data_IF_131667163568
#
_entry.id   IF_131667163568
#
_cell.length_a   1.000
_cell.length_b   1.000
_cell.length_c   1.000
_cell.angle_alpha   90.00
_cell.angle_beta   90.00
_cell.angle_gamma   90.00
#
_symmetry.space_group_name_H-M   'P 1'
#
loop_
_entity.id
_entity.type
_entity.pdbx_description
1 polymer ?
#
# COMPACT_ATOMS: atom_id res chain seq x y z
N UNK A 1 6.03 -32.67 3.09
CA UNK A 1 6.09 -31.27 3.54
C UNK A 1 4.86 -30.50 3.58
N UNK A 2 4.74 -29.81 5.09
CA UNK A 2 3.60 -29.16 5.39
C UNK A 2 3.19 -27.98 3.96
N UNK A 3 1.81 -28.13 3.39
CA UNK A 3 1.71 -26.74 2.75
C UNK A 3 1.88 -25.32 3.28
N UNK A 4 2.69 -24.19 2.94
CA UNK A 4 2.35 -22.79 3.26
C UNK A 4 0.87 -22.91 3.77
N UNK A 5 0.62 -22.04 5.00
CA UNK A 5 -1.02 -21.34 5.28
C UNK A 5 -0.87 -20.53 3.94
N UNK A 6 -1.89 -20.17 3.77
CA UNK A 6 -2.43 -18.65 3.11
C UNK A 6 -2.88 -17.06 3.90
N UNK A 7 -2.36 -16.67 3.69
CA UNK A 7 -2.67 -15.28 4.42
C UNK A 7 -3.27 -14.19 3.43
N UNK A 8 -3.95 -13.66 3.93
CA UNK A 8 -4.89 -12.65 2.93
C UNK A 8 -5.02 -11.39 3.84
N UNK A 9 -3.96 -10.13 3.22
CA UNK A 9 -4.08 -8.98 3.75
C UNK A 9 -5.47 -8.64 3.68
N UNK A 10 -6.28 -7.91 4.77
CA UNK A 10 -7.18 -6.21 4.71
C UNK A 10 -6.40 -4.85 4.22
N UNK A 11 -6.83 -4.65 3.54
CA UNK A 11 -6.08 -3.51 3.30
C UNK A 11 -6.02 -2.03 4.40
N UNK A 12 -7.48 -2.19 5.19
CA UNK A 12 -7.15 -1.74 6.49
C UNK A 12 -5.83 -1.94 7.59
N UNK A 13 -5.65 -3.48 7.54
CA UNK A 13 -4.67 -3.32 8.56
C UNK A 13 -3.28 -3.05 7.75
N UNK A 14 -2.94 -3.49 6.31
CA UNK A 14 -2.08 -2.79 5.94
C UNK A 14 -1.68 -1.31 5.81
N UNK A 15 -2.99 -0.63 5.57
CA UNK A 15 -2.49 1.05 5.93
C UNK A 15 -2.16 1.70 7.80
N UNK A 16 -3.03 0.86 8.53
CA UNK A 16 -2.72 0.78 9.46
C UNK A 16 -1.46 0.89 10.37
N UNK A 17 -0.06 -0.15 9.80
CA UNK A 17 0.71 -0.68 9.24
C UNK A 17 1.60 0.31 9.33
N UNK A 18 1.45 1.10 8.15
CA UNK A 18 2.10 2.04 8.01
C UNK A 18 2.39 2.08 6.56
N UNK A 19 3.33 3.43 5.85
CA UNK A 19 3.89 3.34 4.49
C UNK A 19 4.80 2.06 4.30
N UNK A 20 5.32 1.91 3.06
CA UNK A 20 5.75 0.73 3.05
C UNK A 20 7.45 1.57 3.40
N UNK A 21 8.32 0.69 3.94
CA UNK A 21 8.11 -0.63 4.03
C UNK A 21 7.37 -1.38 5.41
N UNK A 22 6.73 -0.49 6.08
CA UNK A 22 6.02 -1.19 6.23
C UNK A 22 6.30 -1.32 8.47
N UNK A 23 5.85 -1.85 8.85
CA UNK A 23 5.86 -2.03 10.73
C UNK A 23 7.04 -3.63 10.55
N UNK A 24 7.51 -3.53 12.00
CA UNK A 24 8.05 -4.93 12.08
C UNK A 24 7.21 -6.19 12.11
N UNK A 25 6.00 -6.20 11.95
CA UNK A 25 4.96 -6.72 11.63
C UNK A 25 5.00 -7.46 10.24
N UNK A 26 5.15 -6.95 9.17
CA UNK A 26 5.21 -6.72 7.55
C UNK A 26 6.69 -7.43 7.74
N UNK A 27 7.62 -6.87 7.81
CA UNK A 27 8.55 -7.59 8.64
C UNK A 27 8.95 -9.22 8.81
N UNK A 28 8.36 -9.11 9.39
CA UNK A 28 8.13 -11.05 10.37
C UNK A 28 7.43 -11.83 9.47
N UNK A 29 6.43 -11.30 8.74
CA UNK A 29 5.44 -11.77 7.72
C UNK A 29 6.58 -12.10 6.50
N UNK A 30 7.72 -11.28 6.08
CA UNK A 30 8.26 -11.21 5.08
C UNK A 30 9.39 -12.83 5.17
N UNK A 31 10.06 -12.39 6.58
CA UNK A 31 10.85 -13.71 6.78
C UNK A 31 9.81 -15.24 7.14
N UNK A 32 8.36 -15.03 7.48
CA UNK A 32 7.93 -16.51 7.39
C UNK A 32 7.62 -16.76 5.72
N UNK A 33 7.14 -15.78 5.27
CA UNK A 33 6.94 -15.88 3.48
C UNK A 33 8.57 -16.86 3.20
N UNK A 34 9.84 -16.29 3.50
CA UNK A 34 11.27 -16.79 3.15
C UNK A 34 11.65 -18.38 3.88
N UNK A 35 10.92 -18.37 4.84
CA UNK A 35 11.04 -19.73 5.49
C UNK A 35 9.75 -20.57 5.04
N UNK A 36 9.15 -20.03 4.05
CA UNK A 36 8.30 -21.14 3.22
C UNK A 36 6.73 -21.59 4.43
N UNK A 37 6.86 -21.06 5.43
CA UNK A 37 5.54 -21.39 6.43
C UNK A 37 4.16 -20.67 5.98
N UNK A 38 4.47 -19.19 5.30
CA UNK A 38 3.05 -18.49 4.70
C UNK A 38 3.15 -18.42 3.37
N UNK A 39 2.15 -18.41 2.72
CA UNK A 39 1.84 -17.46 1.34
C UNK A 39 0.93 -16.75 1.43
N UNK A 40 1.60 -15.60 1.13
CA UNK A 40 0.67 -13.74 1.11
C UNK A 40 -0.15 -14.25 -0.46
N UNK A 41 -1.50 -14.27 -0.16
CA UNK A 41 -2.37 -13.49 -1.39
C UNK A 41 -3.31 -12.19 -1.05
N UNK A 42 -3.49 -11.85 -2.47
CA UNK A 42 -3.84 -10.35 -2.24
C UNK A 42 -4.38 -10.62 -3.74
N UNK A 43 -5.67 -9.21 -4.10
CA UNK A 43 -6.10 -8.87 -4.81
C UNK A 43 -5.43 -7.45 -5.63
N UNK A 44 -5.83 -7.17 -6.66
CA UNK A 44 -5.26 -5.91 -7.34
C UNK A 44 -5.68 -4.73 -6.45
N UNK A 45 -7.29 -4.84 -6.31
CA UNK A 45 -8.02 -4.20 -5.82
C UNK A 45 -7.43 -3.95 -4.68
N UNK A 46 -7.19 -4.46 -3.65
CA UNK A 46 -6.39 -4.11 -2.13
C UNK A 46 -5.13 -3.51 -2.72
N UNK A 47 -4.60 -3.61 -3.38
CA UNK A 47 -3.16 -3.11 -3.25
C UNK A 47 -3.14 -1.77 -3.93
N UNK A 48 -4.06 -1.12 -4.63
CA UNK A 48 -5.18 0.26 -5.54
C UNK A 48 -5.26 0.79 -4.18
N UNK A 49 -6.24 0.20 -3.42
CA UNK A 49 -6.66 1.11 -1.97
C UNK A 49 -6.01 1.11 -1.20
N UNK A 50 -4.97 0.29 -0.79
CA UNK A 50 -3.70 0.75 0.53
C UNK A 50 -2.97 1.76 -0.54
N UNK A 51 -2.69 1.71 -1.57
CA UNK A 51 -1.81 2.95 -2.25
C UNK A 51 -2.77 4.27 -2.38
N UNK A 52 -3.92 4.37 -2.35
CA UNK A 52 -4.98 5.24 -2.97
C UNK A 52 -4.59 6.03 -1.45
N UNK A 53 -5.09 5.33 -0.30
CA UNK A 53 -5.04 5.59 0.90
C UNK A 53 -4.29 6.35 1.25
N UNK A 54 -2.90 5.70 1.57
CA UNK A 54 -1.61 6.40 1.80
C UNK A 54 -1.46 7.46 1.17
N UNK A 55 -1.85 7.73 -0.43
CA UNK A 55 -1.66 9.14 -1.10
C UNK A 55 -2.48 10.22 -0.83
N UNK A 56 -3.81 9.82 -0.20
CA UNK A 56 -3.98 10.07 0.21
C UNK A 56 -4.10 11.35 1.32
N UNK A 57 -4.00 10.66 2.05
CA UNK A 57 -2.71 11.17 4.01
C UNK A 57 -1.87 12.25 3.39
N UNK A 58 -0.95 11.73 2.28
CA UNK A 58 -0.01 12.87 2.34
C UNK A 58 -0.56 13.67 1.71
N UNK A 59 -1.19 13.63 0.64
CA UNK A 59 -2.03 14.86 0.08
C UNK A 59 -2.66 15.58 0.85
N UNK A 60 -3.75 15.27 1.85
CA UNK A 60 -3.89 16.45 3.10
C UNK A 60 -2.84 17.03 3.57
N UNK A 61 -1.66 16.15 4.10
CA UNK A 61 -0.73 17.20 4.80
C UNK A 61 -0.02 18.16 3.85
N UNK A 62 0.36 17.80 2.44
CA UNK A 62 1.24 18.57 1.68
C UNK A 62 0.53 19.57 0.92
N UNK A 63 -0.36 19.32 0.73
CA UNK A 63 -1.64 20.19 -0.26
C UNK A 63 -1.18 21.49 -0.47
N UNK A 64 -0.88 22.02 0.51
CA UNK A 64 -0.25 23.37 0.79
C UNK A 64 0.80 24.11 0.02
N UNK A 65 1.51 23.46 -0.54
CA UNK A 65 2.73 23.30 -1.29
C UNK A 65 2.20 23.57 -2.56
N UNK A 66 1.14 23.73 -3.20
CA UNK A 66 0.86 24.02 -4.44
C UNK A 66 0.36 25.29 -4.45
N UNK A 67 0.14 26.00 -3.17
CA UNK A 67 -0.82 26.91 -3.48
C UNK A 67 0.66 28.33 -3.28
N UNK A 68 0.32 29.52 -4.16
CA UNK A 68 1.67 30.46 -4.23
C UNK A 68 1.87 31.20 -3.06
N UNK A 69 1.21 31.41 -2.45
CA UNK A 69 1.11 31.99 -1.03
C UNK A 69 2.02 31.45 -0.18
N UNK A 70 1.91 29.84 0.16
CA UNK A 70 2.74 29.20 1.40
C UNK A 70 4.33 28.80 0.43
N UNK A 71 3.98 28.94 -1.07
CA UNK A 71 5.65 28.94 -1.79
C UNK A 71 6.17 29.75 -1.42
N UNK A 72 5.35 31.25 -1.54
CA UNK A 72 6.15 32.55 -1.16
C UNK A 72 7.21 32.79 0.28
N UNK A 73 6.22 31.86 1.12
CA UNK A 73 6.56 32.21 2.31
C UNK A 73 7.78 31.40 2.72
N UNK A 74 7.24 30.01 2.11
CA UNK A 74 8.70 29.02 2.26
C UNK A 74 10.22 29.55 1.56
N UNK A 75 9.90 30.20 0.00
CA UNK A 75 11.21 30.86 -0.05
C UNK A 75 11.67 32.19 0.64
N UNK A 76 11.05 32.90 1.52
CA UNK A 76 11.42 33.74 1.94
C UNK A 76 12.37 33.31 3.27
N UNK A 77 11.73 32.43 4.29
CA UNK A 77 12.39 31.89 5.29
C UNK A 77 13.66 30.96 4.93
N UNK A 78 13.79 30.35 4.28
CA UNK A 78 14.22 29.10 3.53
C UNK A 78 14.74 28.97 2.45
N UNK A 79 16.22 29.27 1.72
CA UNK A 79 16.76 29.71 0.41
C UNK A 79 16.83 28.84 -0.22
N UNK A 80 15.46 28.11 -0.26
CA UNK A 80 15.18 27.06 -1.42
C UNK A 80 13.93 27.17 -2.18
N UNK A 81 14.38 27.25 -3.48
CA UNK A 81 13.07 27.25 -4.37
C UNK A 81 12.64 25.89 -4.65
N UNK A 82 11.39 25.78 -4.33
CA UNK A 82 10.03 24.89 -4.34
C UNK A 82 9.64 24.91 -6.19
N UNK A 83 9.70 24.02 -6.74
CA UNK A 83 9.44 23.88 -8.23
C UNK A 83 7.71 23.81 -7.87
N UNK A 84 7.55 24.66 -9.03
CA UNK A 84 6.03 24.77 -9.49
C UNK A 84 5.34 23.46 -9.91
N UNK A 85 3.76 23.43 -9.36
CA UNK A 85 3.51 22.63 -9.61
C UNK A 85 1.79 22.34 -9.23
N UNK A 86 1.25 22.09 -10.02
CA UNK A 86 -0.45 22.00 -9.75
C UNK A 86 -0.77 21.44 -8.66
N UNK A 87 -2.04 21.41 -8.11
CA UNK A 87 -2.76 20.19 -6.81
C UNK A 87 -2.96 18.78 -8.09
N UNK A 88 -3.09 18.74 -9.13
CA UNK A 88 -3.13 17.77 -10.28
C UNK A 88 -1.79 16.74 -10.67
N UNK A 89 -0.83 17.77 -10.40
CA UNK A 89 0.61 17.28 -10.30
C UNK A 89 0.87 16.96 -9.13
N UNK A 90 0.60 17.13 -8.65
CA UNK A 90 1.27 16.98 -6.93
C UNK A 90 0.28 15.47 -6.59
N UNK A 91 -0.81 15.38 -6.54
CA UNK A 91 -1.76 14.35 -6.78
C UNK A 91 -1.33 13.07 -7.53
N UNK A 92 -0.78 13.58 -8.85
CA UNK A 92 -0.76 12.13 -9.58
C UNK A 92 0.94 11.61 -8.94
N UNK A 93 1.83 12.58 -8.81
CA UNK A 93 3.46 11.90 -8.52
C UNK A 93 3.52 11.35 -7.06
N UNK A 94 2.59 11.80 -5.82
CA UNK A 94 1.62 10.92 -4.72
C UNK A 94 1.68 9.78 -5.29
N UNK A 95 0.75 9.08 -5.74
CA UNK A 95 0.00 7.95 -6.51
C UNK A 95 0.80 7.38 -6.88
N UNK A 96 1.31 8.26 -8.11
CA UNK A 96 2.71 6.97 -8.35
C UNK A 96 3.87 6.61 -7.83
N UNK A 97 3.71 7.49 -7.06
CA UNK A 97 5.03 6.80 -6.09
C UNK A 97 4.20 5.47 -4.93
N UNK A 98 3.43 5.64 -4.17
CA UNK A 98 2.75 4.66 -3.51
C UNK A 98 2.00 3.31 -4.66
N UNK A 99 2.02 3.65 -5.19
CA UNK A 99 1.83 2.36 -6.54
C UNK A 99 2.98 1.48 -6.10
N UNK A 100 4.15 2.45 -6.60
CA UNK A 100 5.24 1.49 -7.08
C UNK A 100 5.58 0.94 -5.56
N UNK A 101 5.50 1.56 -4.63
CA UNK A 101 5.55 1.54 -3.45
C UNK A 101 5.47 0.20 -2.58
N UNK A 102 4.24 0.07 -2.97
CA UNK A 102 2.91 -1.12 -2.85
C UNK A 102 3.68 -2.19 -3.26
N UNK A 103 3.96 -1.71 -4.91
CA UNK A 103 3.96 -3.30 -5.74
C UNK A 103 5.29 -3.34 -5.36
N UNK A 104 6.43 -2.84 -5.08
CA UNK A 104 7.24 -3.59 -4.49
C UNK A 104 7.32 -3.98 -3.08
N UNK A 105 6.40 -3.62 -1.83
CA UNK A 105 6.33 -4.22 -0.72
C UNK A 105 5.53 -5.78 -1.27
N UNK A 106 4.43 -5.77 -1.77
CA UNK A 106 4.18 -7.48 -2.41
C UNK A 106 4.98 -7.97 -3.14
N UNK A 107 5.52 -7.50 -4.25
CA UNK A 107 6.85 -8.26 -4.20
C UNK A 107 8.12 -9.22 -3.88
N UNK A 108 8.20 -8.23 -2.59
CA UNK A 108 8.98 -8.61 -1.69
C UNK A 108 8.94 -10.06 -0.70
N UNK A 109 7.02 -9.94 -0.72
CA UNK A 109 6.60 -10.73 0.46
C UNK A 109 6.25 -12.15 -0.88
N UNK A 110 6.55 -12.20 -1.98
CA UNK A 110 6.49 -12.90 -2.58
C UNK A 110 4.60 -12.97 -2.94
N UNK A 111 3.90 -12.09 -3.25
CA UNK A 111 2.62 -12.06 -2.66
C UNK A 111 2.13 -12.71 -3.90
N UNK A 112 1.31 -13.73 -3.97
CA UNK A 112 0.38 -13.45 -5.21
C UNK A 112 -0.71 -12.87 -4.95
N UNK A 113 -0.88 -12.21 -6.26
CA UNK A 113 -1.85 -11.25 -6.65
C UNK A 113 -2.63 -11.88 -7.55
N UNK A 114 -4.17 -11.96 -6.97
CA UNK A 114 -5.06 -12.63 -7.88
C UNK A 114 -6.08 -11.02 -8.83
N UNK A 115 -5.96 -10.93 -9.92
CA UNK A 115 -6.82 -9.95 -10.76
C UNK A 115 -8.49 -9.65 -10.15
N UNK A 116 -9.01 -9.20 -9.97
CA UNK A 116 -10.46 -8.69 -9.07
C UNK A 116 -11.00 -9.31 -10.31
N UNK A 117 -11.13 -9.10 -11.37
CA UNK A 117 -12.37 -9.14 -12.49
C UNK A 117 -12.16 -10.35 -12.83
N UNK A 118 -11.38 -11.30 -12.59
CA UNK A 118 -10.80 -12.99 -12.88
C UNK A 118 -11.59 -13.44 -11.41
N UNK A 119 -11.46 -13.24 -10.49
CA UNK A 119 -11.89 -14.03 -9.36
C UNK A 119 -13.61 -13.76 -9.30
N UNK A 120 -13.75 -14.85 -8.95
CA UNK A 120 -15.65 -15.18 -8.84
C UNK A 120 -15.31 -14.38 -6.73
N UNK A 121 -16.12 -13.38 -7.04
CA UNK A 121 -16.66 -13.15 -5.29
C UNK A 121 -16.70 -14.50 -4.50
N UNK A 122 -17.29 -15.33 -4.73
CA UNK A 122 -17.88 -16.71 -4.02
C UNK A 122 -16.79 -17.27 -3.95
N UNK A 123 -15.15 -17.23 -4.81
CA UNK A 123 -14.01 -17.82 -4.26
C UNK A 123 -13.31 -16.87 -2.98
N UNK A 124 -13.43 -15.44 -2.80
CA UNK A 124 -12.73 -14.93 -2.08
C UNK A 124 -13.13 -15.45 -0.78
N UNK A 125 -15.21 -15.17 -0.69
CA UNK A 125 -15.48 -15.11 0.46
C UNK A 125 -15.12 -16.91 0.90
N UNK A 126 -14.87 -17.47 -0.19
CA UNK A 126 -15.26 -18.85 0.65
C UNK A 126 -13.71 -19.84 0.99
N UNK A 127 -12.76 -18.68 0.68
CA UNK A 127 -11.27 -18.45 1.60
C UNK A 127 -11.52 -18.31 3.01
N UNK A 128 -12.29 -16.58 2.97
CA UNK A 128 -13.11 -16.03 4.35
C UNK A 128 -13.56 -16.96 5.00
N UNK A 129 -14.17 -17.71 5.11
CA UNK A 129 -15.26 -18.46 5.69
C UNK A 129 -14.97 -19.99 5.91
N UNK A 130 -14.13 -20.58 5.22
CA UNK A 130 -13.64 -21.57 5.34
C UNK A 130 -12.41 -21.92 6.27
N UNK A 131 -11.97 -20.56 6.38
CA UNK A 131 -10.54 -20.76 7.29
C UNK A 131 -9.17 -21.49 6.83
N UNK A 132 -9.46 -21.32 5.68
CA UNK A 132 -8.18 -21.77 4.44
C UNK A 132 -6.97 -20.86 4.35
N UNK A 133 -7.06 -19.66 5.44
CA UNK A 133 -6.24 -18.60 5.16
C UNK A 133 -6.50 -17.54 6.27
N UNK A 134 -5.56 -17.17 6.82
CA UNK A 134 -5.50 -15.89 8.00
C UNK A 134 -5.87 -14.44 6.99
N UNK A 135 -7.17 -13.75 8.21
CA UNK A 135 -7.24 -13.05 7.83
C UNK A 135 -6.94 -11.87 8.83
N UNK A 136 -5.88 -10.28 8.64
CA UNK A 136 -5.90 -9.45 9.63
C UNK A 136 -6.74 -8.69 8.95
N UNK A 137 -7.95 -8.06 10.06
CA UNK A 137 -8.87 -6.80 9.47
C UNK A 137 -9.53 -6.40 10.53
#
# INVERSE_FOLDING_TARGET
MPQPQKVFFDANVLIQEGKPPGSPLVLRIADLVKAGLIEVVTTDLTLSEVAKKHAENDYEVIKETGRSHFRKLVSQHIEAVLPEMSKSELKIRISNRFTKSVDSLFKGLKAKILPIDTVKPSTVFSAYSSGLGFFFG
#
